data_IF_228590171424
#
_entry.id   IF_228590171424
#
_cell.length_a   1.000
_cell.length_b   1.000
_cell.length_c   1.000
_cell.angle_alpha   90.00
_cell.angle_beta   90.00
_cell.angle_gamma   90.00
#
_symmetry.space_group_name_H-M   'P 1'
#
loop_
_entity.id
_entity.type
_entity.pdbx_description
1 polymer ?
#
# COMPACT_ATOMS: atom_id res chain seq x y z
N UNK A 1 -11.13 -4.79 -26.18
CA UNK A 1 -10.46 -4.04 -25.36
C UNK A 1 -10.95 -2.82 -24.44
N UNK A 2 -11.63 -3.22 -23.28
CA UNK A 2 -11.60 -1.33 -23.10
C UNK A 2 -10.58 -0.43 -22.10
N UNK A 3 -10.33 0.08 -22.66
CA UNK A 3 -8.93 1.58 -22.46
C UNK A 3 -9.80 2.49 -21.66
N UNK A 4 -9.60 2.05 -20.03
CA UNK A 4 -9.69 2.69 -18.74
C UNK A 4 -9.07 4.05 -19.05
N UNK A 5 -9.23 5.35 -18.41
CA UNK A 5 -8.84 6.44 -18.30
C UNK A 5 -7.81 6.40 -17.02
N UNK A 6 -7.06 6.34 -16.97
CA UNK A 6 -6.31 6.44 -15.78
C UNK A 6 -6.47 7.39 -14.42
N UNK A 7 -6.68 7.08 -13.16
CA UNK A 7 -7.43 7.90 -12.30
C UNK A 7 -6.09 8.83 -11.82
N UNK A 8 -6.65 9.90 -12.13
CA UNK A 8 -5.66 11.01 -11.81
C UNK A 8 -5.08 11.46 -10.42
N UNK A 9 -4.05 11.24 -10.74
CA UNK A 9 -3.07 11.57 -9.82
C UNK A 9 -2.99 12.48 -8.69
N UNK A 10 -3.73 13.77 -9.56
CA UNK A 10 -4.08 14.65 -8.44
C UNK A 10 -5.06 14.36 -7.34
N UNK A 11 -5.73 13.67 -7.67
CA UNK A 11 -6.99 13.46 -7.15
C UNK A 11 -6.20 11.90 -5.56
N UNK A 12 -5.70 11.30 -6.17
CA UNK A 12 -5.35 10.17 -5.82
C UNK A 12 -4.19 10.44 -4.70
N UNK A 13 -3.09 10.83 -5.35
CA UNK A 13 -1.84 11.22 -4.44
C UNK A 13 -1.94 12.03 -2.73
N UNK A 14 -2.57 13.00 -2.53
CA UNK A 14 -3.15 13.40 -1.19
C UNK A 14 -4.01 12.13 -0.54
N UNK A 15 -4.69 11.56 -0.74
CA UNK A 15 -5.33 10.40 -0.16
C UNK A 15 -4.50 9.68 -0.18
N UNK A 16 -3.88 8.88 -0.37
CA UNK A 16 -2.96 7.97 -0.28
C UNK A 16 -1.54 8.43 0.90
N UNK A 17 -1.23 9.84 0.07
CA UNK A 17 -0.06 10.53 1.41
C UNK A 17 -0.72 10.47 2.69
N UNK A 18 -2.25 11.14 3.19
CA UNK A 18 -2.55 11.32 4.49
C UNK A 18 -3.19 9.55 4.63
N UNK A 19 -3.21 8.91 4.11
CA UNK A 19 -3.38 7.52 4.90
C UNK A 19 -1.94 6.58 5.39
N UNK A 20 -0.98 6.87 4.36
CA UNK A 20 0.13 6.36 5.06
C UNK A 20 0.95 7.31 6.45
N UNK A 21 0.40 8.53 6.37
CA UNK A 21 1.02 9.39 7.26
C UNK A 21 0.28 8.93 8.52
N UNK A 22 -0.92 8.49 8.36
CA UNK A 22 -2.07 8.27 9.43
C UNK A 22 -0.96 6.48 10.13
N UNK A 23 -1.01 5.86 9.12
CA UNK A 23 -1.02 4.58 9.20
C UNK A 23 0.71 4.50 9.73
N UNK A 24 1.64 5.08 9.42
CA UNK A 24 3.13 4.82 9.38
C UNK A 24 3.95 5.72 10.69
N UNK A 25 2.84 6.78 11.19
CA UNK A 25 3.07 7.53 11.96
C UNK A 25 4.63 9.07 12.14
N UNK A 26 5.08 8.52 13.05
CA UNK A 26 6.71 9.15 13.45
C UNK A 26 7.81 8.03 13.17
N UNK A 27 6.84 6.76 13.32
CA UNK A 27 8.38 5.52 13.68
C UNK A 27 8.68 4.37 12.72
N UNK A 28 7.30 4.81 11.20
CA UNK A 28 7.25 3.85 10.37
C UNK A 28 6.74 2.59 11.24
N UNK A 29 7.05 1.54 10.22
CA UNK A 29 6.88 -0.14 10.52
C UNK A 29 7.61 -0.64 11.79
N UNK A 30 7.81 -0.39 12.73
CA UNK A 30 8.43 -1.30 13.32
C UNK A 30 8.95 -2.50 13.69
N UNK A 31 7.10 -3.40 13.67
CA UNK A 31 6.98 -4.37 13.64
C UNK A 31 7.89 -5.30 12.80
N UNK A 32 7.89 -5.11 11.17
CA UNK A 32 8.18 -4.83 10.63
C UNK A 32 9.93 -5.60 10.34
N UNK A 33 10.52 -3.98 11.03
CA UNK A 33 12.11 -4.13 11.43
C UNK A 33 12.56 -4.74 12.51
N UNK A 34 11.56 -5.59 12.98
CA UNK A 34 11.95 -5.91 14.67
C UNK A 34 12.16 -7.88 13.75
N UNK A 35 11.24 -8.08 12.62
CA UNK A 35 11.35 -9.43 12.78
C UNK A 35 11.01 -10.35 11.14
N UNK A 36 11.80 -8.96 10.40
CA UNK A 36 11.61 -9.42 8.87
C UNK A 36 13.09 -9.08 8.64
N UNK A 37 13.78 -10.10 8.17
CA UNK A 37 15.40 -9.74 7.44
C UNK A 37 15.22 -8.64 6.40
N UNK A 38 16.30 -7.63 6.34
CA UNK A 38 16.58 -6.78 5.49
C UNK A 38 16.84 -6.90 4.22
N UNK A 39 16.92 -7.99 3.74
CA UNK A 39 16.83 -8.55 2.11
C UNK A 39 15.53 -10.08 2.06
N UNK A 40 15.07 -9.69 2.67
CA UNK A 40 13.46 -10.77 2.50
C UNK A 40 12.91 -10.32 1.01
N UNK A 41 12.64 -10.97 0.64
CA UNK A 41 11.87 -10.98 -0.58
C UNK A 41 10.29 -11.69 -0.78
N UNK A 42 9.26 -11.04 -1.07
CA UNK A 42 8.15 -12.57 -1.19
C UNK A 42 6.94 -11.79 -2.36
N UNK A 43 6.56 -13.07 -2.70
CA UNK A 43 5.70 -12.89 -3.73
C UNK A 43 4.32 -13.16 -3.23
N UNK A 44 3.34 -11.87 -3.14
CA UNK A 44 2.44 -11.50 -2.62
C UNK A 44 1.13 -12.08 -3.73
N UNK A 45 0.00 -12.05 -3.88
CA UNK A 45 -1.56 -12.19 -4.33
C UNK A 45 -2.25 -11.17 -3.39
N UNK A 46 -2.96 -10.35 -4.24
CA UNK A 46 -4.37 -9.51 -3.55
C UNK A 46 -5.92 -10.40 -3.49
N UNK A 47 -6.20 -11.23 -2.82
CA UNK A 47 -6.86 -12.37 -3.27
C UNK A 47 -8.41 -11.50 -2.21
N UNK A 48 -9.44 -11.35 -3.26
CA UNK A 48 -10.97 -11.09 -2.53
C UNK A 48 -11.35 -11.92 -1.84
N UNK A 49 -12.30 -11.14 0.00
CA UNK A 49 -12.19 -12.19 0.72
C UNK A 49 -13.98 -12.92 0.34
N UNK A 50 -14.93 -12.10 -0.14
CA UNK A 50 -16.07 -11.73 -1.05
C UNK A 50 -16.20 -11.07 -2.30
N UNK A 51 -17.53 -12.23 -2.66
CA UNK A 51 -17.80 -11.51 -4.05
C UNK A 51 -17.64 -9.57 -3.68
N UNK A 52 -17.77 -8.78 -4.54
CA UNK A 52 -18.06 -7.44 -4.88
C UNK A 52 -19.50 -7.16 -4.91
#
# INVERSE_FOLDING_TARGET
MTSFSPLPATLIEPIVRVALLEDLGRSGDLTTDAVIPYDCTATLVLKARQAG
#
